data_IF_108053086638
#
_entry.id   IF_108053086638
#
_cell.length_a   1.000
_cell.length_b   1.000
_cell.length_c   1.000
_cell.angle_alpha   90.00
_cell.angle_beta   90.00
_cell.angle_gamma   90.00
#
_symmetry.space_group_name_H-M   'P 1'
#
loop_
_entity.id
_entity.type
_entity.pdbx_description
1 polymer ?
#
# COMPACT_ATOMS: atom_id res chain seq x y z
N UNK A 1 43.78 10.46 -0.48
CA UNK A 1 42.24 9.86 -0.53
C UNK A 1 42.80 8.45 -0.86
N UNK A 2 42.49 7.08 -0.46
CA UNK A 2 42.06 6.48 -1.32
C UNK A 2 41.15 6.08 -1.80
N UNK A 3 40.94 5.83 -3.02
CA UNK A 3 39.63 5.08 -3.78
C UNK A 3 39.19 3.84 -3.06
N UNK A 4 38.17 3.93 -2.74
CA UNK A 4 37.02 2.94 -2.04
C UNK A 4 35.85 2.65 -3.16
N UNK A 5 35.56 1.06 -3.26
CA UNK A 5 34.77 0.42 -4.31
C UNK A 5 33.41 1.07 -3.34
N UNK A 6 32.11 1.36 -3.93
CA UNK A 6 30.58 1.41 -3.24
C UNK A 6 29.87 0.79 -4.00
N UNK A 7 28.49 0.80 -3.80
CA UNK A 7 27.73 0.43 -4.25
C UNK A 7 26.26 1.07 -4.32
N UNK A 8 25.79 1.36 -5.49
CA UNK A 8 24.58 2.08 -5.44
C UNK A 8 23.19 1.32 -5.77
N UNK A 9 22.28 1.56 -5.34
CA UNK A 9 20.85 1.05 -5.69
C UNK A 9 20.99 1.78 -7.30
N UNK A 10 20.47 0.30 -8.20
CA UNK A 10 20.70 0.47 -9.51
C UNK A 10 18.93 0.89 -10.04
N UNK A 11 18.01 0.58 -9.59
CA UNK A 11 16.37 0.09 -9.67
C UNK A 11 15.86 2.03 -9.34
N UNK A 12 15.19 2.19 -10.50
CA UNK A 12 14.13 3.63 -10.00
C UNK A 12 13.35 2.85 -8.89
N UNK A 13 13.32 3.37 -7.83
CA UNK A 13 12.14 3.31 -6.83
C UNK A 13 11.40 4.57 -6.83
N UNK A 14 10.09 3.94 -6.50
CA UNK A 14 8.69 4.65 -6.54
C UNK A 14 7.89 4.32 -5.02
N UNK A 15 7.60 4.94 -3.86
CA UNK A 15 6.65 4.72 -2.93
C UNK A 15 5.52 5.18 -3.29
N UNK A 16 4.27 4.42 -3.15
CA UNK A 16 2.99 4.76 -3.69
C UNK A 16 2.25 4.63 -2.55
N UNK A 17 1.54 5.35 -2.02
CA UNK A 17 0.65 5.78 -0.67
C UNK A 17 -0.40 5.62 -0.68
N UNK A 18 -1.39 5.04 -0.32
CA UNK A 18 -2.82 4.63 -0.34
C UNK A 18 -2.94 5.32 0.34
N UNK A 19 -3.77 6.72 -0.06
CA UNK A 19 -4.76 7.88 0.93
C UNK A 19 -5.53 7.13 1.76
N UNK A 20 -6.11 7.68 2.92
CA UNK A 20 -5.32 8.24 3.68
C UNK A 20 -4.55 7.40 4.66
N UNK A 21 -4.40 6.50 4.98
CA UNK A 21 -3.34 5.95 6.39
C UNK A 21 -2.04 5.43 5.87
N UNK A 22 -2.31 5.01 4.64
CA UNK A 22 -0.95 4.82 3.54
C UNK A 22 0.55 5.81 3.91
N UNK A 23 -0.25 7.41 3.85
CA UNK A 23 0.68 8.72 4.04
C UNK A 23 1.49 8.43 5.92
N UNK A 24 0.93 7.53 6.58
CA UNK A 24 1.55 7.51 8.25
C UNK A 24 2.74 6.65 7.73
N UNK A 25 2.64 5.51 6.70
CA UNK A 25 4.11 4.71 6.44
C UNK A 25 4.87 5.81 5.78
N UNK A 26 4.72 6.29 4.80
CA UNK A 26 5.36 7.30 3.98
C UNK A 26 6.37 7.99 4.37
N UNK A 27 6.31 8.57 5.49
CA UNK A 27 7.02 9.44 6.14
C UNK A 27 8.33 8.66 6.58
N UNK A 28 8.20 8.02 7.06
CA UNK A 28 9.06 6.76 7.88
C UNK A 28 10.06 6.30 6.55
N UNK A 29 9.01 5.29 5.55
CA UNK A 29 9.92 4.87 4.43
C UNK A 29 10.52 6.12 3.61
N UNK A 30 10.32 7.09 3.20
CA UNK A 30 11.02 8.45 2.47
C UNK A 30 12.39 8.99 3.71
N UNK A 31 12.56 8.39 4.78
CA UNK A 31 13.63 8.58 5.83
C UNK A 31 14.82 7.67 5.39
N UNK A 32 14.27 6.51 4.77
CA UNK A 32 15.35 5.26 4.62
C UNK A 32 15.45 5.69 3.00
N UNK A 33 14.21 5.80 2.37
CA UNK A 33 14.75 6.10 0.71
C UNK A 33 14.57 7.20 0.35
N UNK A 34 14.90 8.50 1.00
CA UNK A 34 15.10 9.86 0.56
C UNK A 34 15.26 10.17 -1.22
N UNK A 35 15.71 9.18 -1.71
CA UNK A 35 16.27 9.34 -3.08
C UNK A 35 14.71 8.19 -3.91
N UNK A 36 13.75 7.79 -3.06
CA UNK A 36 12.50 7.20 -4.14
C UNK A 36 11.36 9.07 -4.60
N UNK A 37 11.15 7.58 -5.95
CA UNK A 37 9.94 8.98 -6.38
C UNK A 37 8.62 8.69 -4.94
N UNK A 38 7.93 9.39 -5.22
CA UNK A 38 6.57 9.08 -4.56
C UNK A 38 5.19 9.34 -5.45
N UNK A 39 4.36 8.99 -5.11
CA UNK A 39 3.23 8.72 -5.85
C UNK A 39 1.67 8.66 -4.78
N UNK A 40 0.79 8.77 -5.39
CA UNK A 40 -0.35 8.70 -4.14
C UNK A 40 -1.46 8.20 -4.69
N UNK A 41 -2.26 7.30 -3.98
CA UNK A 41 -3.50 6.94 -4.74
C UNK A 41 -4.84 7.04 -3.81
N UNK A 42 -5.57 7.98 -4.20
CA UNK A 42 -6.84 8.12 -3.15
C UNK A 42 -7.97 7.09 -3.45
N UNK A 43 -8.34 6.56 -2.85
CA UNK A 43 -9.18 5.13 -2.93
C UNK A 43 -9.91 4.97 -1.56
N UNK A 44 -11.52 4.96 -1.52
CA UNK A 44 -11.94 4.15 -0.81
C UNK A 44 -13.15 2.93 -1.43
N UNK A 45 -14.12 2.13 -0.74
CA UNK A 45 -14.81 1.13 -0.86
C UNK A 45 -16.67 2.14 -1.13
N UNK A 46 -17.02 2.17 -1.15
CA UNK A 46 -18.67 2.42 -1.65
C UNK A 46 -19.24 1.46 -0.75
N UNK A 47 -19.82 1.69 0.11
CA UNK A 47 -20.67 0.53 0.22
C UNK A 47 -22.13 0.61 0.06
N UNK A 48 -22.40 1.65 -0.98
CA UNK A 48 -23.55 1.46 -2.02
C UNK A 48 -23.36 0.80 -3.04
N UNK A 49 -22.23 1.19 -4.17
CA UNK A 49 -21.95 -0.13 -5.42
C UNK A 49 -21.73 -1.20 -4.95
N UNK A 50 -20.67 -1.14 -3.74
CA UNK A 50 -20.05 -2.64 -3.41
C UNK A 50 -18.54 -2.34 -4.10
N UNK A 51 -18.11 -1.36 -4.29
CA UNK A 51 -17.13 -1.56 -5.23
C UNK A 51 -16.15 -0.02 -4.79
N UNK A 52 -15.08 -0.45 -5.57
CA UNK A 52 -14.12 0.65 -4.97
C UNK A 52 -13.84 1.94 -5.84
N UNK A 53 -13.75 3.53 -5.32
CA UNK A 53 -13.68 4.33 -6.02
C UNK A 53 -12.60 5.21 -6.05
N UNK A 54 -11.94 5.06 -7.19
CA UNK A 54 -10.65 6.12 -7.00
C UNK A 54 -11.37 7.34 -7.00
N UNK A 55 -10.57 8.47 -6.51
CA UNK A 55 -11.09 9.94 -6.60
C UNK A 55 -9.42 10.66 -6.64
N UNK A 56 -8.41 10.04 -6.47
CA UNK A 56 -7.27 10.92 -6.77
C UNK A 56 -5.78 9.98 -6.89
N UNK A 57 -5.07 9.88 -8.32
CA UNK A 57 -4.52 9.13 -8.90
C UNK A 57 -3.43 10.56 -8.95
N UNK A 58 -1.87 10.02 -8.87
CA UNK A 58 -0.76 10.31 -9.09
C UNK A 58 0.46 10.50 -8.69
N UNK A 59 1.71 9.74 -10.08
CA UNK A 59 2.32 9.26 -9.85
C UNK A 59 3.46 10.37 -10.37
N UNK A 60 4.73 10.02 -10.20
CA UNK A 60 6.38 10.47 -11.17
C UNK A 60 6.20 10.27 -12.57
N UNK A 61 6.18 11.08 -13.25
CA UNK A 61 5.67 11.17 -14.88
C UNK A 61 7.19 9.61 -15.45
N UNK A 62 7.83 9.73 -14.72
CA UNK A 62 8.98 8.59 -15.52
C UNK A 62 8.84 6.98 -14.71
N UNK A 63 7.51 6.58 -14.43
CA UNK A 63 7.41 5.42 -13.88
C UNK A 63 7.29 4.63 -14.20
N UNK A 64 7.35 4.36 -15.54
CA UNK A 64 7.10 3.35 -16.18
C UNK A 64 8.85 2.48 -16.04
N UNK A 65 8.55 1.25 -16.17
CA UNK A 65 10.39 0.55 -15.57
C UNK A 65 10.28 0.29 -14.24
N UNK A 66 9.92 1.50 -13.41
CA UNK A 66 10.34 1.84 -11.69
C UNK A 66 9.66 0.26 -10.76
N UNK A 67 10.40 0.12 -10.11
CA UNK A 67 9.89 -1.18 -8.75
C UNK A 67 8.99 0.33 -7.99
N UNK A 68 7.86 -0.86 -7.65
CA UNK A 68 7.09 0.26 -7.09
C UNK A 68 6.70 -0.49 -5.44
N UNK A 69 7.08 0.42 -3.87
CA UNK A 69 6.66 0.19 -2.94
C UNK A 69 4.93 0.50 -2.50
N UNK A 70 4.38 -0.22 -2.76
CA UNK A 70 3.13 0.10 -2.10
C UNK A 70 2.89 0.29 -0.59
N UNK A 71 2.15 1.12 0.24
CA UNK A 71 2.03 1.32 1.30
C UNK A 71 1.10 1.61 2.01
N UNK A 72 0.18 0.63 2.71
CA UNK A 72 -1.02 0.84 3.38
C UNK A 72 -1.08 0.41 4.89
N UNK A 73 -1.56 1.05 5.89
CA UNK A 73 -1.22 -0.09 7.13
C UNK A 73 -2.17 -1.26 7.22
N UNK A 74 -3.16 -1.33 6.40
CA UNK A 74 -4.12 -2.45 6.55
C UNK A 74 -4.29 -3.44 5.60
N UNK A 75 -4.29 -4.42 5.25
CA UNK A 75 -4.90 -5.64 4.18
C UNK A 75 -5.99 -6.07 4.97
N UNK A 76 -7.19 -5.26 5.17
CA UNK A 76 -8.56 -5.80 5.14
C UNK A 76 -9.23 -7.12 3.96
N UNK A 77 -10.18 -6.80 3.32
CA UNK A 77 -10.68 -7.48 2.68
C UNK A 77 -9.93 -7.02 1.14
N UNK A 78 -9.08 -6.85 0.60
CA UNK A 78 -7.58 -6.81 -0.42
C UNK A 78 -8.77 -5.95 -1.37
N UNK A 79 -9.72 -5.48 -1.72
CA UNK A 79 -10.24 -4.88 -2.87
C UNK A 79 -9.86 -3.52 -3.20
N UNK A 80 -9.03 -2.27 -1.73
CA UNK A 80 -8.28 -1.58 -2.38
C UNK A 80 -7.00 -1.79 -2.69
N UNK A 81 -6.32 -2.83 -2.36
CA UNK A 81 -5.04 -3.17 -2.44
C UNK A 81 -5.32 -4.16 -4.21
N UNK A 82 -6.20 -4.67 -4.46
CA UNK A 82 -6.33 -4.73 -5.52
C UNK A 82 -6.53 -4.18 -6.96
N UNK A 83 -7.16 -3.39 -6.78
CA UNK A 83 -8.01 -1.90 -7.43
C UNK A 83 -6.08 -1.30 -7.26
N UNK A 84 -5.73 -0.75 -6.41
CA UNK A 84 -4.06 0.09 -6.29
C UNK A 84 -2.95 -1.03 -7.40
N UNK A 85 -3.25 -1.88 -7.35
CA UNK A 85 -2.08 -2.72 -7.84
C UNK A 85 -2.51 -3.13 -9.32
N UNK A 86 -3.65 -3.11 -9.74
CA UNK A 86 -4.05 -3.24 -11.41
C UNK A 86 -3.68 -1.86 -11.51
N UNK A 87 -4.09 -0.71 -10.85
CA UNK A 87 -4.33 0.57 -11.67
C UNK A 87 -2.75 1.10 -11.66
N UNK A 88 -1.64 0.29 -11.27
CA UNK A 88 -0.39 0.75 -11.01
C UNK A 88 0.51 -0.16 -12.38
N UNK A 89 0.18 -1.24 -12.51
CA UNK A 89 0.36 -2.78 -13.70
C UNK A 89 -0.10 -1.98 -14.78
N UNK A 90 -0.81 -0.87 -15.17
CA UNK A 90 -1.13 -0.09 -16.17
C UNK A 90 -0.39 0.66 -16.62
N UNK A 91 0.42 1.27 -15.83
CA UNK A 91 1.48 2.08 -16.01
C UNK A 91 3.00 1.11 -16.47
N UNK A 92 2.74 0.16 -16.56
CA UNK A 92 4.35 -0.83 -17.01
C UNK A 92 5.23 -0.86 -15.90
N UNK A 93 5.11 -0.54 -15.13
CA UNK A 93 6.08 -0.85 -13.87
C UNK A 93 6.27 -2.45 -13.66
N UNK A 94 7.80 -2.20 -13.57
CA UNK A 94 8.62 -3.17 -13.47
C UNK A 94 8.41 -4.75 -12.34
N UNK A 95 8.12 -4.13 -11.28
CA UNK A 95 7.84 -4.93 -10.01
C UNK A 95 7.01 -4.33 -8.61
N UNK A 96 5.91 -4.65 -7.75
CA UNK A 96 5.29 -4.09 -7.25
C UNK A 96 5.54 -5.12 -5.69
N UNK A 97 5.86 -4.73 -4.32
CA UNK A 97 6.16 -4.71 -3.36
C UNK A 97 5.06 -4.14 -2.05
N UNK A 98 4.52 -5.03 -1.48
CA UNK A 98 3.54 -4.32 -1.00
C UNK A 98 3.76 -4.70 0.12
N UNK A 99 3.70 -3.22 1.39
CA UNK A 99 4.13 -3.56 2.38
C UNK A 99 3.06 -2.95 3.39
N UNK A 100 2.57 -3.26 4.26
CA UNK A 100 1.50 -3.30 5.55
C UNK A 100 1.94 -3.60 6.43
N UNK A 101 1.14 -3.16 7.59
CA UNK A 101 0.96 -3.64 8.95
C UNK A 101 0.57 -4.85 9.33
N UNK A 102 -0.65 -4.63 9.06
CA UNK A 102 -1.52 -5.87 9.63
C UNK A 102 -2.35 -6.64 7.98
N UNK A 103 -2.60 -7.44 8.18
CA UNK A 103 -2.84 -8.24 7.29
C UNK A 103 -3.87 -9.48 7.69
N UNK A 104 -5.33 -9.64 6.69
CA UNK A 104 -6.38 -10.41 7.07
C UNK A 104 -5.56 -11.60 6.15
N UNK A 105 -5.90 -13.05 6.48
CA UNK A 105 -6.02 -14.11 5.47
C UNK A 105 -6.76 -13.54 4.25
N UNK A 106 -8.37 -13.73 4.62
CA UNK A 106 -8.89 -13.17 3.05
C UNK A 106 -8.81 -11.89 2.41
N UNK A 107 -7.82 -11.23 3.12
CA UNK A 107 -7.25 -10.27 2.35
C UNK A 107 -5.74 -10.63 1.92
N UNK A 108 -5.40 -11.15 1.99
CA UNK A 108 -4.09 -11.88 1.56
C UNK A 108 -4.07 -12.65 0.23
N UNK A 109 -5.04 -13.87 0.45
CA UNK A 109 -5.89 -14.80 -0.06
C UNK A 109 -6.57 -13.82 -1.53
N UNK A 110 -7.17 -12.96 -1.37
CA UNK A 110 -7.58 -12.39 -2.79
C UNK A 110 -6.32 -11.64 -3.17
N UNK A 111 -5.71 -10.71 -3.02
CA UNK A 111 -4.76 -10.20 -3.32
C UNK A 111 -4.13 -10.94 -4.25
N UNK A 112 -3.15 -12.73 -3.24
CA UNK A 112 -2.84 -12.95 -4.87
C UNK A 112 -3.37 -13.90 -5.64
N UNK A 113 -4.50 -14.14 -5.45
CA UNK A 113 -5.73 -14.71 -6.57
C UNK A 113 -5.51 -13.60 -7.59
N UNK A 114 -5.84 -12.56 -7.24
CA UNK A 114 -5.38 -11.48 -8.48
C UNK A 114 -4.33 -10.77 -9.00
N UNK A 115 -3.37 -11.51 -8.10
CA UNK A 115 -1.86 -11.03 -8.60
C UNK A 115 -0.77 -11.45 -7.47
N UNK A 116 -0.64 -13.10 -8.37
CA UNK A 116 -0.20 -13.89 -7.52
C UNK A 116 1.61 -13.13 -7.56
N UNK A 117 2.02 -12.43 -8.42
CA UNK A 117 3.45 -12.17 -8.45
C UNK A 117 4.10 -11.27 -7.65
N UNK A 118 2.75 -10.34 -6.75
CA UNK A 118 2.93 -9.07 -6.20
C UNK A 118 3.68 -9.82 -4.81
N UNK A 119 4.88 -9.93 -4.08
CA UNK A 119 5.07 -10.12 -2.51
C UNK A 119 4.41 -9.15 -1.95
N UNK A 120 3.97 -9.41 -0.23
CA UNK A 120 3.50 -8.97 0.48
C UNK A 120 4.49 -9.12 1.76
N UNK A 121 4.93 -7.43 2.67
CA UNK A 121 5.69 -7.64 3.55
C UNK A 121 4.34 -7.16 4.62
N UNK A 122 4.13 -7.83 5.45
CA UNK A 122 3.56 -7.61 6.77
C UNK A 122 4.15 -7.93 8.26
N UNK A 123 3.39 -7.38 9.30
CA UNK A 123 4.07 -7.63 10.44
C UNK A 123 3.28 -8.30 11.05
N UNK A 124 1.69 -8.69 11.03
CA UNK A 124 1.12 -9.82 11.49
C UNK A 124 0.03 -10.30 10.09
N UNK A 125 -0.45 -11.33 10.64
CA UNK A 125 -1.68 -12.00 9.89
C UNK A 125 -2.61 -12.70 10.87
N UNK A 126 -4.01 -12.04 10.71
CA UNK A 126 -4.73 -12.01 11.25
C UNK A 126 -6.27 -12.94 10.75
N UNK A 127 -6.59 -13.74 11.62
CA UNK A 127 -7.49 -15.06 10.85
C UNK A 127 -8.87 -14.28 9.80
N UNK A 128 -9.35 -13.58 10.41
CA UNK A 128 -10.45 -13.18 10.12
C UNK A 128 -11.06 -11.77 10.56
N UNK A 129 -12.10 -11.87 9.75
CA UNK A 129 -12.81 -10.23 9.41
C UNK A 129 -14.46 -10.28 10.24
N UNK A 130 -14.67 -9.52 10.61
CA UNK A 130 -16.17 -9.35 11.25
C UNK A 130 -17.24 -8.81 9.96
N UNK A 131 -18.54 -8.94 9.80
CA UNK A 131 -19.01 -8.48 8.69
C UNK A 131 -19.22 -7.49 8.67
N UNK A 132 -18.46 -6.02 9.08
CA UNK A 132 -18.10 -4.98 8.34
C UNK A 132 -16.87 -5.22 7.45
N UNK A 133 -16.08 -6.26 7.50
CA UNK A 133 -14.73 -6.07 6.99
C UNK A 133 -13.44 -5.50 7.97
N UNK A 134 -13.87 -5.06 9.16
CA UNK A 134 -12.55 -5.12 9.77
C UNK A 134 -11.66 -6.39 10.39
N UNK A 135 -10.45 -6.09 10.73
CA UNK A 135 -9.80 -7.21 10.74
C UNK A 135 -9.85 -7.43 12.43
N UNK A 136 -10.21 -8.53 13.03
CA UNK A 136 -10.37 -8.85 14.29
C UNK A 136 -8.93 -9.90 14.63
N UNK A 137 -8.79 -9.66 16.00
CA UNK A 137 -8.67 -8.29 16.77
C UNK A 137 -8.33 -7.24 16.81
N UNK A 138 -7.18 -7.45 15.34
CA UNK A 138 -7.39 -5.72 14.47
C UNK A 138 -6.70 -4.47 15.41
N UNK A 139 -6.87 -3.50 14.76
CA UNK A 139 -6.58 -2.11 15.24
C UNK A 139 -7.63 -0.96 15.15
N UNK A 140 -9.05 -1.23 14.59
CA UNK A 140 -10.22 -0.77 14.34
C UNK A 140 -9.44 0.18 12.65
N UNK A 141 -9.66 1.71 12.34
CA UNK A 141 -9.53 2.13 11.38
C UNK A 141 -8.24 3.05 11.40
N UNK A 142 -7.15 2.21 10.95
CA UNK A 142 -5.63 2.80 11.09
C UNK A 142 -5.72 4.27 10.69
N UNK A 143 -6.26 4.77 9.48
CA UNK A 143 -6.41 6.30 8.95
C UNK A 143 -7.04 7.41 9.96
N UNK A 144 -8.50 7.11 10.42
CA UNK A 144 -9.22 7.87 11.81
C UNK A 144 -7.87 7.72 13.31
N UNK A 145 -7.57 6.59 13.62
CA UNK A 145 -6.56 6.77 14.61
C UNK A 145 -5.08 7.85 14.71
N UNK A 146 -4.72 7.55 12.98
CA UNK A 146 -3.67 8.26 12.65
C UNK A 146 -3.61 9.56 12.80
N UNK A 147 -5.01 10.12 12.38
CA UNK A 147 -5.45 11.88 12.11
C UNK A 147 -6.48 12.28 13.33
N UNK A 148 -6.89 11.38 13.88
CA UNK A 148 -7.51 11.56 14.97
C UNK A 148 -9.38 12.01 14.45
N UNK A 149 -9.50 11.43 13.03
CA UNK A 149 -10.71 11.86 12.54
C UNK A 149 -11.66 10.64 13.03
N UNK A 150 -11.44 9.75 13.60
CA UNK A 150 -12.67 8.48 14.12
C UNK A 150 -13.61 9.50 15.25
N UNK A 151 -15.16 8.92 15.60
CA UNK A 151 -16.09 9.41 15.89
C UNK A 151 -15.61 9.29 17.53
N UNK A 152 -15.61 10.42 18.71
CA UNK A 152 -15.18 10.04 20.08
C UNK A 152 -16.33 8.96 20.94
N UNK A 153 -15.57 7.78 20.94
CA UNK A 153 -16.70 7.23 21.98
C UNK A 153 -16.18 6.95 23.21
#
# INVERSE_FOLDING_TARGET
MRPTKGYKIADRLVLVAIMRAGTGMLNGMQRLMSFAGVGHIGIYRDKFVKSTVEYYFRLPKDIEGAKVILLDPMLATGDTAVASITRLKEFNVSDIKFVTLIASRPGLEKVHEWHPDVEIYTLSIEPELDENGYILPGIGDAGDRLYGTGDES
#
